data_IF_844690959345
#
_entry.id   IF_844690959345
#
_cell.length_a   1.000
_cell.length_b   1.000
_cell.length_c   1.000
_cell.angle_alpha   90.00
_cell.angle_beta   90.00
_cell.angle_gamma   90.00
#
_symmetry.space_group_name_H-M   'P 1'
#
loop_
_entity.id
_entity.type
_entity.pdbx_description
1 polymer ?
#
# COMPACT_ATOMS: atom_id res chain seq x y z
N UNK A 1 13.12 1.51 19.46
CA UNK A 1 11.77 1.01 19.45
C UNK A 1 11.26 0.37 17.86
N UNK A 2 10.86 -0.62 17.14
CA UNK A 2 10.97 -0.92 15.57
C UNK A 2 9.84 0.00 15.02
N UNK A 3 9.84 0.30 14.56
CA UNK A 3 8.32 1.03 13.10
C UNK A 3 8.49 0.07 12.59
N UNK A 4 7.18 0.18 11.89
CA UNK A 4 6.19 -0.87 11.11
C UNK A 4 5.53 -0.16 10.09
N UNK A 5 5.77 -0.46 8.95
CA UNK A 5 5.73 -0.02 7.75
C UNK A 5 4.54 -0.85 6.34
N UNK A 6 3.08 -0.14 6.52
CA UNK A 6 2.34 -0.63 5.60
C UNK A 6 2.67 0.22 4.11
N UNK A 7 3.11 -0.37 3.01
CA UNK A 7 3.20 -0.12 1.68
C UNK A 7 2.11 -0.46 0.81
N UNK A 8 1.59 0.30 0.09
CA UNK A 8 0.11 -0.26 -0.26
C UNK A 8 0.45 0.13 -1.68
N UNK A 9 0.69 -0.52 -2.79
CA UNK A 9 0.72 -0.49 -4.12
C UNK A 9 -0.47 -0.53 -4.96
N UNK A 10 -1.30 0.29 -5.29
CA UNK A 10 -2.52 0.22 -5.70
C UNK A 10 -2.83 -0.44 -6.99
N UNK A 11 -1.97 -0.56 -7.70
CA UNK A 11 -1.92 -1.18 -9.16
C UNK A 11 -1.95 -3.18 -8.50
N UNK A 12 -1.31 -3.52 -7.99
CA UNK A 12 -1.23 -4.84 -7.55
C UNK A 12 -2.15 -5.29 -7.30
N UNK A 13 -2.75 -6.82 -7.36
CA UNK A 13 -3.54 -7.58 -7.21
C UNK A 13 -4.77 -7.72 -8.29
N UNK A 14 -4.29 -7.44 -9.32
CA UNK A 14 -5.08 -6.61 -10.76
C UNK A 14 -5.73 -5.50 -10.52
N UNK A 15 -5.04 -4.59 -9.99
CA UNK A 15 -5.28 -3.05 -9.50
C UNK A 15 -6.65 -2.77 -8.56
N UNK A 16 -6.35 -4.27 -7.46
CA UNK A 16 -7.33 -4.10 -6.49
C UNK A 16 -6.21 -3.36 -5.01
N UNK A 17 -5.03 -3.60 -4.70
CA UNK A 17 -4.16 -3.32 -3.94
C UNK A 17 -4.76 -2.22 -2.97
N UNK A 18 -5.11 -0.66 -3.79
CA UNK A 18 -5.67 0.10 -2.83
C UNK A 18 -6.98 -0.27 -1.81
N UNK A 19 -7.77 -1.39 -2.61
CA UNK A 19 -8.81 -1.42 -1.60
C UNK A 19 -8.53 -2.74 -0.83
N UNK A 20 -7.74 -3.41 -0.66
CA UNK A 20 -7.33 -4.98 -0.09
C UNK A 20 -6.03 -4.05 0.57
N UNK A 21 -5.40 -3.19 0.40
CA UNK A 21 -4.77 -2.61 1.69
C UNK A 21 -5.29 -1.26 2.36
N UNK A 22 -6.52 -0.86 2.15
CA UNK A 22 -7.12 -0.29 3.16
C UNK A 22 -7.78 -1.25 4.02
N UNK A 23 -8.27 -2.72 4.03
CA UNK A 23 -8.75 -3.60 4.08
C UNK A 23 -7.96 -4.25 5.50
N UNK A 24 -6.95 -4.29 4.84
CA UNK A 24 -5.68 -4.48 5.84
C UNK A 24 -5.35 -3.73 7.33
N UNK A 25 -5.24 -1.73 6.86
CA UNK A 25 -4.68 -1.38 7.97
C UNK A 25 -5.93 -0.93 8.48
N UNK A 26 -7.30 -0.81 8.14
CA UNK A 26 -8.45 -1.24 9.13
C UNK A 26 -8.65 -2.50 10.29
N UNK A 27 -7.94 -4.06 9.67
CA UNK A 27 -7.50 -5.22 10.92
C UNK A 27 -6.62 -4.69 11.55
N UNK A 28 -5.37 -4.21 11.05
CA UNK A 28 -3.83 -3.79 11.72
C UNK A 28 -4.59 -2.70 12.72
N UNK A 29 -5.02 -1.61 12.51
CA UNK A 29 -5.58 -0.65 13.70
C UNK A 29 -6.20 -1.45 14.70
N UNK A 30 -7.64 -2.39 14.39
CA UNK A 30 -8.36 -2.83 15.11
C UNK A 30 -7.61 -3.89 16.30
N UNK A 31 -6.32 -4.53 15.93
CA UNK A 31 -5.69 -5.01 16.88
C UNK A 31 -4.43 -4.39 17.42
N UNK A 32 -4.68 -2.98 17.05
CA UNK A 32 -3.70 -2.35 18.12
C UNK A 32 -2.66 -2.43 17.57
N UNK A 33 -1.81 -2.71 16.01
CA UNK A 33 -0.79 -2.76 15.94
C UNK A 33 -0.38 -1.47 15.44
N UNK A 34 0.71 -1.11 16.24
CA UNK A 34 1.14 0.34 15.76
C UNK A 34 2.02 0.47 13.80
N UNK A 35 1.67 1.03 12.99
CA UNK A 35 2.16 1.53 12.02
C UNK A 35 2.03 2.73 11.26
N UNK A 36 3.65 2.81 9.96
CA UNK A 36 3.08 4.03 9.39
C UNK A 36 2.16 3.42 7.87
N UNK A 37 1.45 4.29 7.45
CA UNK A 37 0.72 3.78 5.89
C UNK A 37 1.32 4.55 4.86
N UNK A 38 1.91 3.93 3.90
CA UNK A 38 2.11 4.58 2.41
C UNK A 38 1.30 4.12 1.76
N UNK A 39 0.56 5.05 0.74
CA UNK A 39 0.45 4.54 -0.86
C UNK A 39 1.08 4.67 -1.61
N UNK A 40 1.67 3.85 -2.53
CA UNK A 40 2.71 3.82 -3.33
C UNK A 40 1.87 4.87 -4.55
N UNK A 41 2.65 5.97 -5.07
CA UNK A 41 2.14 6.92 -6.27
C UNK A 41 3.07 5.98 -7.16
N UNK A 42 2.49 4.82 -7.90
CA UNK A 42 3.11 4.43 -9.24
C UNK A 42 3.14 5.46 -10.65
N UNK A 43 4.36 5.94 -10.38
CA UNK A 43 4.65 7.09 -11.52
C UNK A 43 4.57 5.78 -12.78
N UNK A 44 3.69 5.64 -13.55
CA UNK A 44 3.43 5.09 -14.56
C UNK A 44 4.44 5.86 -15.52
N UNK A 45 5.71 6.05 -15.21
CA UNK A 45 6.64 6.28 -16.40
C UNK A 45 6.76 5.24 -17.35
N UNK A 46 5.47 5.13 -18.71
CA UNK A 46 5.91 4.26 -19.61
C UNK A 46 7.01 5.01 -20.35
N UNK A 47 8.12 4.73 -20.19
CA UNK A 47 9.57 5.09 -21.01
C UNK A 47 8.93 4.19 -22.46
N UNK A 48 8.29 5.30 -23.34
CA UNK A 48 8.77 4.47 -24.73
C UNK A 48 9.72 4.57 -25.15
N UNK A 49 10.60 3.33 -25.16
CA UNK A 49 11.48 2.81 -26.03
C UNK A 49 11.28 2.99 -27.57
N UNK A 50 11.80 4.33 -27.89
CA UNK A 50 11.93 4.64 -29.02
C UNK A 50 13.04 3.53 -30.11
#
# INVERSE_FOLDING_TARGET
MSRTLLVINPTSGGGKGKKIGNQVSKILKMRGIAFEEILEQSQLETVEVL
#
